data_IF_428704947836
#
_entry.id   IF_428704947836
#
_cell.length_a   1.000
_cell.length_b   1.000
_cell.length_c   1.000
_cell.angle_alpha   90.00
_cell.angle_beta   90.00
_cell.angle_gamma   90.00
#
_symmetry.space_group_name_H-M   'P 1'
#
loop_
_entity.id
_entity.type
_entity.pdbx_description
1 polymer ?
#
# COMPACT_ATOMS: atom_id res chain seq x y z
N UNK A 1 -2.98 -27.15 15.45
CA UNK A 1 -3.85 -27.63 16.49
C UNK A 1 -4.97 -25.94 16.50
N UNK A 2 -4.87 -25.04 16.38
CA UNK A 2 -5.52 -23.62 16.25
C UNK A 2 -6.34 -23.81 15.15
N UNK A 3 -5.96 -24.16 14.30
CA UNK A 3 -6.71 -23.85 12.56
C UNK A 3 -7.86 -24.77 12.60
N UNK A 4 -7.60 -26.01 13.53
CA UNK A 4 -8.69 -27.47 13.10
C UNK A 4 -10.13 -27.19 14.13
N UNK A 5 -9.33 -26.18 15.59
CA UNK A 5 -10.11 -25.86 16.62
C UNK A 5 -11.22 -24.93 15.72
N UNK A 6 -10.92 -23.79 15.15
CA UNK A 6 -11.69 -22.83 13.98
C UNK A 6 -12.25 -22.74 12.72
N UNK A 7 -11.92 -24.30 12.62
CA UNK A 7 -12.76 -24.84 11.81
C UNK A 7 -13.89 -25.88 11.81
N UNK A 8 -13.60 -26.25 13.22
CA UNK A 8 -14.95 -26.90 14.21
C UNK A 8 -15.63 -25.83 14.74
N UNK A 9 -15.02 -24.50 15.19
CA UNK A 9 -15.94 -23.77 15.85
C UNK A 9 -16.86 -23.10 14.30
N UNK A 10 -16.53 -22.88 13.38
CA UNK A 10 -17.45 -22.14 12.07
C UNK A 10 -18.15 -23.43 11.53
N UNK A 11 -17.78 -24.16 11.36
CA UNK A 11 -18.52 -25.41 11.11
C UNK A 11 -20.27 -25.67 12.68
N UNK A 12 -19.76 -25.37 13.72
CA UNK A 12 -20.78 -25.13 14.59
C UNK A 12 -21.46 -23.97 14.79
N UNK A 13 -20.76 -22.92 14.44
CA UNK A 13 -21.70 -21.69 14.21
C UNK A 13 -23.23 -21.75 13.42
N UNK A 14 -22.26 -22.54 11.38
CA UNK A 14 -23.54 -22.25 10.31
C UNK A 14 -24.36 -23.91 11.17
N UNK A 15 -24.31 -24.96 12.08
CA UNK A 15 -25.21 -25.54 12.44
C UNK A 15 -25.91 -25.31 13.55
N UNK A 16 -25.18 -23.96 14.41
CA UNK A 16 -26.48 -23.03 15.55
C UNK A 16 -27.38 -22.11 14.58
N UNK A 17 -26.44 -21.76 13.78
CA UNK A 17 -27.32 -20.71 13.09
C UNK A 17 -28.26 -21.50 12.04
N UNK A 18 -28.59 -22.65 11.79
CA UNK A 18 -29.27 -23.61 10.99
C UNK A 18 -30.67 -23.92 12.19
N UNK A 19 -30.29 -24.00 13.32
CA UNK A 19 -31.18 -24.58 14.20
C UNK A 19 -31.93 -23.47 15.47
N UNK A 20 -31.06 -22.30 15.22
CA UNK A 20 -31.56 -20.95 16.29
C UNK A 20 -31.19 -19.74 15.32
N UNK A 21 -31.95 -18.73 14.87
CA UNK A 21 -31.83 -17.88 13.96
C UNK A 21 -31.94 -16.19 14.81
N UNK A 22 -31.34 -16.64 16.26
CA UNK A 22 -31.11 -15.36 17.06
C UNK A 22 -29.69 -15.06 16.48
N UNK A 23 -29.63 -13.38 17.15
CA UNK A 23 -28.23 -12.54 16.55
C UNK A 23 -27.22 -13.11 16.81
N UNK A 24 -27.06 -14.05 18.01
CA UNK A 24 -25.66 -14.47 18.79
C UNK A 24 -25.12 -15.28 17.78
N UNK A 25 -25.06 -16.36 17.02
CA UNK A 25 -24.37 -17.53 16.32
C UNK A 25 -23.96 -16.65 15.02
N UNK A 26 -24.69 -15.32 14.63
CA UNK A 26 -24.78 -14.70 13.13
C UNK A 26 -23.13 -13.73 14.00
N UNK A 27 -23.29 -13.42 15.28
CA UNK A 27 -21.62 -12.31 15.81
C UNK A 27 -21.08 -13.62 16.04
N UNK A 28 -21.04 -14.60 16.36
CA UNK A 28 -19.95 -15.54 16.48
C UNK A 28 -19.00 -16.22 15.22
N UNK A 29 -20.11 -16.05 14.20
CA UNK A 29 -19.66 -16.67 12.98
C UNK A 29 -18.96 -15.61 12.39
N UNK A 30 -18.98 -14.57 12.29
CA UNK A 30 -18.28 -13.38 12.08
C UNK A 30 -16.99 -13.31 12.84
N UNK A 31 -17.03 -13.40 14.13
CA UNK A 31 -15.70 -13.14 14.93
C UNK A 31 -14.86 -14.19 14.93
N UNK A 32 -15.26 -15.93 14.34
CA UNK A 32 -14.71 -17.30 13.76
C UNK A 32 -14.36 -16.46 12.58
N UNK A 33 -14.41 -15.87 11.81
CA UNK A 33 -14.49 -15.58 10.34
C UNK A 33 -13.19 -14.71 10.20
N UNK A 34 -13.22 -13.67 11.12
CA UNK A 34 -12.07 -12.60 12.13
C UNK A 34 -10.81 -13.30 12.39
N UNK A 35 -10.94 -14.35 13.22
CA UNK A 35 -10.47 -15.00 13.69
C UNK A 35 -9.74 -16.21 12.81
N UNK A 36 -10.37 -16.33 11.80
CA UNK A 36 -9.74 -17.19 10.47
C UNK A 36 -8.35 -16.02 9.98
N UNK A 37 -8.89 -14.79 9.68
CA UNK A 37 -7.88 -14.10 8.94
C UNK A 37 -7.01 -13.30 10.12
N UNK A 38 -7.17 -14.06 11.41
CA UNK A 38 -6.03 -12.85 12.24
C UNK A 38 -4.70 -13.76 12.46
N UNK A 39 -4.62 -15.48 12.69
CA UNK A 39 -3.41 -16.20 13.05
C UNK A 39 -2.48 -16.80 11.88
N UNK A 40 -2.83 -16.05 10.28
CA UNK A 40 -1.62 -17.18 9.47
C UNK A 40 -1.74 -15.93 8.47
N UNK A 41 -0.21 -14.90 8.07
CA UNK A 41 -0.47 -15.01 6.79
C UNK A 41 0.34 -16.04 5.91
N UNK A 42 -0.24 -16.65 5.21
CA UNK A 42 0.28 -17.38 3.73
C UNK A 42 -0.86 -16.90 3.37
N UNK A 43 -0.63 -16.69 1.93
CA UNK A 43 -0.79 -17.03 0.96
C UNK A 43 -2.24 -16.42 0.17
N UNK A 44 -2.10 -15.78 -1.47
CA UNK A 44 -3.48 -15.78 -2.01
C UNK A 44 -4.51 -16.80 -1.76
N UNK A 45 -5.54 -16.68 -1.25
CA UNK A 45 -6.51 -17.13 -1.43
C UNK A 45 -7.45 -16.99 -2.63
N UNK A 46 -7.01 -17.43 -3.69
CA UNK A 46 -7.77 -17.44 -4.90
C UNK A 46 -7.65 -16.07 -5.44
N UNK A 47 -6.36 -16.18 -6.41
CA UNK A 47 -6.22 -15.30 -7.11
C UNK A 47 -6.04 -13.53 -6.78
N UNK A 48 -7.11 -13.13 -5.80
CA UNK A 48 -7.40 -11.66 -5.52
C UNK A 48 -7.75 -11.11 -4.34
N UNK A 49 -7.16 -11.88 -3.46
CA UNK A 49 -7.47 -11.21 -2.30
C UNK A 49 -6.36 -11.34 -1.31
N UNK A 50 -6.08 -9.98 -0.74
CA UNK A 50 -4.27 -10.05 0.28
C UNK A 50 -4.67 -9.34 1.18
N UNK A 51 -4.56 -9.63 2.55
CA UNK A 51 -4.28 -9.16 3.64
C UNK A 51 -3.16 -9.41 4.28
N UNK A 52 -2.83 -8.56 5.42
CA UNK A 52 -1.34 -8.14 5.92
C UNK A 52 -1.98 -7.94 7.51
N UNK A 53 -1.30 -8.50 7.84
CA UNK A 53 -0.88 -8.48 9.63
C UNK A 53 0.13 -8.06 10.02
N UNK A 54 0.63 -6.78 10.40
CA UNK A 54 2.14 -6.29 10.15
C UNK A 54 2.15 -6.37 12.34
N UNK A 55 2.88 -6.34 12.68
CA UNK A 55 3.13 -7.21 13.83
C UNK A 55 4.19 -5.22 14.43
N UNK A 56 4.09 -3.89 13.44
CA UNK A 56 3.95 -3.01 13.93
C UNK A 56 2.72 -2.04 14.01
N UNK A 57 2.35 -1.33 14.82
CA UNK A 57 1.08 -0.17 14.99
C UNK A 57 1.89 0.76 13.58
N UNK A 58 1.14 0.27 12.70
CA UNK A 58 0.59 0.94 11.33
C UNK A 58 0.03 2.51 11.17
N UNK A 59 0.65 3.43 10.97
CA UNK A 59 -0.27 4.38 10.54
C UNK A 59 -1.22 4.28 9.05
N UNK A 60 -2.36 4.73 9.87
CA UNK A 60 -3.75 4.54 8.44
C UNK A 60 -4.48 5.49 8.08
N UNK A 61 -4.40 6.56 8.92
CA UNK A 61 -4.81 7.99 9.07
C UNK A 61 -3.84 8.78 8.93
N UNK A 62 -3.89 10.08 8.38
CA UNK A 62 -2.67 11.56 8.38
C UNK A 62 -2.81 12.49 8.89
N UNK A 63 -3.94 12.19 10.06
CA UNK A 63 -4.37 13.33 11.56
C UNK A 63 -3.44 13.67 11.80
N UNK A 64 -2.49 12.61 12.36
CA UNK A 64 -0.95 13.04 13.57
C UNK A 64 -0.08 12.19 12.83
N UNK A 65 0.46 12.38 11.45
CA UNK A 65 0.89 11.70 10.91
C UNK A 65 2.25 13.33 10.72
N UNK A 66 3.59 13.14 10.64
CA UNK A 66 3.91 14.12 10.29
C UNK A 66 3.93 14.42 8.44
N UNK A 67 4.20 13.23 7.57
CA UNK A 67 4.51 12.97 6.55
C UNK A 67 3.15 12.56 5.99
N UNK A 68 2.64 12.81 4.61
CA UNK A 68 1.70 12.32 4.30
C UNK A 68 1.39 12.04 2.29
N UNK A 69 0.47 11.61 1.85
CA UNK A 69 0.21 11.40 0.51
C UNK A 69 -0.79 12.27 0.05
N UNK A 70 -1.54 13.01 0.93
CA UNK A 70 -2.77 14.01 1.04
C UNK A 70 -2.49 15.57 1.00
N UNK A 71 -2.26 15.87 2.12
CA UNK A 71 -1.81 17.14 2.98
C UNK A 71 -0.66 17.09 3.54
N UNK A 72 -0.24 18.13 4.07
CA UNK A 72 0.95 18.54 4.88
C UNK A 72 2.42 17.49 4.47
N UNK A 73 3.68 18.22 4.30
CA UNK A 73 4.98 17.18 4.30
C UNK A 73 4.89 16.04 3.11
N UNK A 74 4.15 16.18 1.81
CA UNK A 74 4.15 15.26 1.12
C UNK A 74 4.99 14.22 1.66
N UNK A 75 5.05 12.93 1.32
CA UNK A 75 6.03 11.87 0.84
C UNK A 75 6.83 12.09 -0.55
N UNK A 76 8.28 12.51 -0.22
CA UNK A 76 8.97 12.55 -1.47
C UNK A 76 8.83 11.74 -2.77
N UNK A 77 8.69 11.85 -3.75
CA UNK A 77 7.54 10.66 -4.84
C UNK A 77 9.11 10.21 -5.29
N UNK A 78 10.37 9.97 -5.10
CA UNK A 78 11.50 9.48 -5.02
C UNK A 78 12.16 8.64 -4.45
N UNK A 79 11.49 8.50 -2.92
CA UNK A 79 11.32 7.35 -2.42
C UNK A 79 10.55 6.43 -2.67
N UNK A 80 9.27 6.67 -3.67
CA UNK A 80 8.46 5.81 -3.38
C UNK A 80 9.15 5.09 -5.22
N UNK A 81 9.50 5.74 -6.15
CA UNK A 81 10.38 5.74 -7.25
C UNK A 81 11.33 4.57 -6.53
N UNK A 82 12.40 4.97 -5.85
CA UNK A 82 13.57 3.74 -4.80
C UNK A 82 13.20 2.79 -4.64
N UNK A 83 11.58 2.46 -3.95
CA UNK A 83 10.99 1.40 -3.60
C UNK A 83 10.68 0.27 -4.95
N UNK A 84 10.02 1.07 -6.31
CA UNK A 84 10.02 0.27 -6.92
C UNK A 84 10.71 -0.81 -7.40
N UNK A 85 12.01 0.85 -7.90
CA UNK A 85 13.22 -0.04 -8.26
C UNK A 85 13.26 0.00 -10.09
N UNK A 86 14.53 -0.33 -10.32
CA UNK A 86 14.73 -0.22 -11.79
C UNK A 86 13.82 -1.30 -12.63
N UNK A 87 13.54 -1.26 -13.90
CA UNK A 87 13.33 -2.47 -14.66
C UNK A 87 13.81 -3.29 -15.03
N UNK A 88 15.22 -3.06 -15.31
CA UNK A 88 16.66 -3.72 -15.48
C UNK A 88 16.66 -5.35 -14.67
N UNK A 89 16.32 -4.68 -12.92
CA UNK A 89 16.58 -5.25 -11.69
C UNK A 89 15.75 -6.63 -11.65
N UNK A 90 15.99 -7.72 -11.24
CA UNK A 90 15.15 -8.56 -10.32
C UNK A 90 15.15 -8.55 -8.98
N UNK A 91 13.84 -8.45 -8.51
CA UNK A 91 13.32 -8.33 -7.03
C UNK A 91 13.31 -7.22 -6.44
N UNK A 92 12.81 -7.01 -5.63
CA UNK A 92 12.78 -5.57 -4.60
C UNK A 92 14.25 -5.66 -3.83
N UNK A 93 15.14 -4.55 -4.48
CA UNK A 93 16.15 -4.20 -3.99
C UNK A 93 15.94 -3.90 -2.40
N UNK A 94 15.23 -1.99 -2.59
CA UNK A 94 14.72 -1.20 -1.38
C UNK A 94 13.39 -1.71 -1.32
N UNK A 95 13.23 -2.22 -0.08
CA UNK A 95 11.92 -2.54 0.56
C UNK A 95 11.40 -1.98 1.76
N UNK A 96 12.34 -0.98 1.99
CA UNK A 96 12.13 0.10 3.15
C UNK A 96 13.25 1.45 3.21
N UNK A 97 12.02 2.35 3.67
CA UNK A 97 12.70 3.84 3.79
C UNK A 97 12.47 4.36 4.92
N UNK A 98 13.61 5.17 5.38
CA UNK A 98 13.59 5.80 6.39
C UNK A 98 12.85 6.78 6.24
N UNK A 99 11.76 7.59 6.55
CA UNK A 99 11.14 9.14 5.70
C UNK A 99 11.51 9.96 6.52
N UNK A 100 11.73 10.09 7.68
CA UNK A 100 12.46 10.69 8.83
C UNK A 100 13.68 11.75 8.27
N UNK A 101 14.59 11.09 8.01
CA UNK A 101 15.88 11.46 7.38
C UNK A 101 15.84 11.48 5.97
N UNK A 102 15.49 10.53 5.17
CA UNK A 102 15.25 10.82 3.56
C UNK A 102 14.16 11.87 3.15
N UNK A 103 13.19 12.56 3.86
CA UNK A 103 12.28 13.19 2.75
C UNK A 103 12.46 14.28 1.79
N UNK A 104 14.12 14.71 2.70
CA UNK A 104 14.52 16.28 2.58
C UNK A 104 15.96 15.78 1.62
N UNK A 105 16.74 14.74 2.02
CA UNK A 105 18.07 14.36 1.54
C UNK A 105 18.75 14.70 0.36
N UNK A 106 19.67 14.69 0.21
CA UNK A 106 20.17 14.76 -1.10
C UNK A 106 20.14 13.43 -1.85
N UNK A 107 19.63 12.58 -1.29
CA UNK A 107 19.48 11.53 -2.11
C UNK A 107 18.05 11.40 -2.75
N UNK A 108 17.65 12.13 -2.38
CA UNK A 108 15.98 11.96 -3.33
C UNK A 108 15.70 14.03 -3.46
N UNK A 109 16.74 13.99 -3.91
CA UNK A 109 16.55 15.39 -4.36
C UNK A 109 16.07 15.64 -5.84
N UNK A 110 15.40 16.72 -5.83
CA UNK A 110 14.67 16.79 -7.12
C UNK A 110 13.07 17.51 -6.58
N UNK A 111 12.83 18.74 -8.05
CA UNK A 111 11.93 19.51 -8.09
C UNK A 111 10.70 18.86 -7.65
N UNK A 112 9.66 19.14 -6.28
CA UNK A 112 8.31 18.59 -5.95
C UNK A 112 7.69 19.81 -6.45
N UNK A 113 6.68 19.11 -7.36
CA UNK A 113 5.04 19.91 -7.64
C UNK A 113 4.17 19.35 -7.04
N UNK A 114 2.85 20.00 -6.95
CA UNK A 114 1.97 19.17 -6.35
C UNK A 114 0.97 20.10 -7.09
N UNK A 115 -0.14 18.90 -7.80
CA UNK A 115 -1.01 19.58 -8.69
C UNK A 115 -2.40 19.10 -7.70
N UNK A 116 -3.65 19.78 -7.59
CA UNK A 116 -4.58 19.70 -7.10
C UNK A 116 -5.50 19.27 -8.17
N UNK A 117 -6.40 18.73 -7.52
CA UNK A 117 -7.42 18.06 -8.78
C UNK A 117 -8.94 17.71 -7.89
N UNK A 118 -9.61 18.34 -8.88
CA UNK A 118 -11.50 18.57 -8.07
C UNK A 118 -11.69 17.31 -7.45
N UNK A 119 -11.53 16.32 -8.34
CA UNK A 119 -12.34 15.10 -8.08
C UNK A 119 -11.47 13.53 -7.73
N UNK A 120 -10.42 13.99 -7.21
CA UNK A 120 -9.36 12.87 -6.98
C UNK A 120 -8.27 13.79 -5.77
N UNK A 121 -7.71 12.88 -5.11
CA UNK A 121 -6.14 13.61 -4.46
C UNK A 121 -5.15 14.42 -5.54
N UNK A 122 -4.61 14.73 -4.53
CA UNK A 122 -2.98 15.97 -5.15
C UNK A 122 -2.52 14.92 -6.34
N UNK A 123 -1.99 15.36 -7.32
CA UNK A 123 -0.66 14.52 -8.14
C UNK A 123 0.75 15.46 -7.64
N UNK A 124 1.45 14.40 -7.29
CA UNK A 124 2.98 14.82 -6.45
C UNK A 124 3.73 14.16 -7.65
N UNK A 125 4.52 15.22 -7.94
CA UNK A 125 5.77 15.12 -8.90
C UNK A 125 6.56 15.71 -8.91
N UNK A 126 8.04 14.90 -8.77
CA UNK A 126 9.15 15.30 -8.73
C UNK A 126 9.85 15.00 -10.25
N UNK A 127 10.30 16.22 -10.62
CA UNK A 127 11.11 16.49 -11.95
C UNK A 127 12.77 16.23 -11.23
N UNK A 128 13.64 15.43 -11.64
CA UNK A 128 15.49 15.46 -11.72
C UNK A 128 15.84 15.48 -13.25
N UNK A 129 16.96 15.77 -13.57
CA UNK A 129 17.94 15.61 -14.30
C UNK A 129 17.59 14.73 -15.37
N UNK A 130 17.27 13.08 -14.80
CA UNK A 130 17.11 11.79 -15.66
C UNK A 130 15.79 11.87 -15.83
N UNK A 131 15.01 12.52 -15.75
CA UNK A 131 13.40 11.83 -15.44
C UNK A 131 12.62 12.82 -14.87
N UNK A 132 11.26 12.29 -14.71
CA UNK A 132 9.47 12.62 -14.02
C UNK A 132 8.86 11.35 -13.05
N UNK A 133 9.12 11.48 -11.92
CA UNK A 133 8.28 10.47 -11.05
C UNK A 133 7.18 11.14 -10.67
N UNK A 134 5.58 10.35 -10.69
CA UNK A 134 4.48 11.14 -10.08
C UNK A 134 3.88 9.97 -9.48
N UNK A 135 3.33 10.22 -8.30
CA UNK A 135 2.31 9.71 -7.65
C UNK A 135 1.23 10.28 -7.52
N UNK A 136 0.28 9.37 -7.37
CA UNK A 136 -1.14 10.11 -7.27
C UNK A 136 -1.73 8.88 -5.65
N UNK A 137 -2.40 9.43 -4.54
CA UNK A 137 -2.99 8.83 -3.52
C UNK A 137 -4.24 8.11 -4.24
N UNK A 138 -4.96 6.57 -4.03
CA UNK A 138 -6.06 5.86 -4.00
C UNK A 138 -7.01 5.83 -2.68
N UNK A 139 -6.24 5.50 -1.85
CA UNK A 139 -6.45 5.15 -0.52
C UNK A 139 -5.60 4.38 0.14
N UNK A 140 -6.41 3.91 1.45
CA UNK A 140 -5.85 3.27 2.77
C UNK A 140 -7.06 2.19 3.05
N UNK A 141 -6.62 0.66 3.00
CA UNK A 141 -7.17 -0.50 3.37
C UNK A 141 -7.36 -0.52 4.49
N UNK A 142 -8.57 -1.69 4.97
CA UNK A 142 -9.06 -1.73 6.91
C UNK A 142 -7.64 -2.25 7.38
N UNK A 143 -6.50 -3.23 6.33
CA UNK A 143 -5.41 -3.80 7.24
C UNK A 143 -4.29 -2.81 7.48
N UNK A 144 -4.33 -1.39 6.79
CA UNK A 144 -3.61 -0.41 6.61
C UNK A 144 -2.41 0.15 6.00
N UNK A 145 -2.67 -0.67 4.47
CA UNK A 145 -2.17 -1.00 3.54
C UNK A 145 -2.39 0.14 2.54
N UNK A 146 -1.63 1.43 1.96
CA UNK A 146 -1.94 2.50 1.29
C UNK A 146 -1.36 2.14 0.01
N UNK A 147 -2.65 2.50 -1.08
CA UNK A 147 -2.29 2.59 -2.64
C UNK A 147 -2.12 3.60 -3.35
N UNK A 148 -1.08 3.69 -3.99
CA UNK A 148 -0.43 4.57 -4.96
C UNK A 148 -0.77 4.69 -6.19
N UNK A 149 -1.18 5.44 -7.26
CA UNK A 149 -0.97 5.23 -8.68
C UNK A 149 0.32 6.17 -8.71
N UNK A 150 0.95 5.47 -9.58
CA UNK A 150 2.40 5.74 -10.11
C UNK A 150 2.54 6.02 -11.37
N UNK A 151 3.48 6.85 -11.88
CA UNK A 151 4.02 7.47 -13.41
C UNK A 151 5.20 7.57 -13.41
N UNK A 152 6.17 6.59 -13.86
CA UNK A 152 7.53 6.76 -14.33
C UNK A 152 8.75 7.13 -15.49
N UNK A 153 8.93 8.17 -15.78
CA UNK A 153 9.58 8.48 -17.07
C UNK A 153 10.92 8.56 -16.42
N UNK A 154 12.04 7.60 -17.09
CA UNK A 154 13.54 7.86 -16.87
C UNK A 154 14.35 8.38 -17.82
N UNK A 155 13.87 9.53 -18.27
CA UNK A 155 14.03 10.68 -19.65
C UNK A 155 13.99 9.92 -21.23
N UNK A 156 13.39 8.83 -21.60
CA UNK A 156 12.91 8.21 -22.65
C UNK A 156 11.02 8.71 -23.27
N UNK A 157 10.63 7.83 -23.90
CA UNK A 157 9.40 8.26 -24.41
C UNK A 157 8.89 7.26 -23.57
N UNK A 158 8.82 6.82 -23.15
CA UNK A 158 7.77 5.59 -22.04
C UNK A 158 7.43 5.99 -20.92
N UNK A 159 6.16 6.04 -20.45
CA UNK A 159 5.83 6.14 -19.08
C UNK A 159 5.00 4.92 -18.48
N UNK A 160 6.07 4.61 -17.65
CA UNK A 160 5.69 3.05 -17.14
C UNK A 160 5.27 3.44 -15.81
N UNK A 161 3.55 3.03 -15.79
CA UNK A 161 2.59 2.86 -14.64
C UNK A 161 2.02 1.67 -13.75
N UNK A 162 2.54 2.38 -12.00
CA UNK A 162 2.14 0.86 -11.92
C UNK A 162 1.04 1.72 -10.26
N UNK A 163 0.52 0.59 -9.73
CA UNK A 163 -0.51 0.57 -8.73
C UNK A 163 1.08 0.02 -7.52
N UNK A 164 1.37 0.67 -6.69
CA UNK A 164 1.55 0.66 -5.63
C UNK A 164 1.33 0.78 -4.22
N UNK A 165 1.63 -0.21 -3.53
CA UNK A 165 0.97 -0.65 -2.06
C UNK A 165 2.68 -0.61 -1.26
N UNK A 166 2.11 0.41 -0.15
CA UNK A 166 2.62 0.40 0.83
C UNK A 166 2.19 0.45 2.22
N UNK A 167 2.81 0.67 3.47
CA UNK A 167 2.28 0.93 4.86
C UNK A 167 4.01 1.35 5.54
N UNK A 168 2.96 2.57 6.21
CA UNK A 168 3.50 3.55 7.08
C UNK A 168 3.77 2.94 8.58
N UNK A 169 4.77 2.82 9.28
CA UNK A 169 4.72 2.92 10.87
C UNK A 169 6.04 4.26 10.90
N UNK A 170 5.53 4.17 12.66
CA UNK A 170 6.71 4.55 13.65
C UNK A 170 7.61 3.26 13.96
N UNK A 171 9.02 3.47 13.77
CA UNK A 171 9.98 2.64 14.04
C UNK A 171 11.06 3.41 15.12
N UNK A 172 11.56 2.43 16.26
CA UNK A 172 12.39 3.42 16.90
C UNK A 172 13.86 2.66 16.90
N UNK A 173 14.94 3.66 16.62
CA UNK A 173 16.29 3.37 16.61
C UNK A 173 16.94 3.79 17.74
N UNK A 174 18.38 3.24 17.82
CA UNK A 174 19.31 3.50 18.62
C UNK A 174 20.23 4.65 18.09
N UNK A 175 20.93 5.55 18.65
CA UNK A 175 21.94 6.61 18.07
C UNK A 175 22.44 6.71 19.32
N UNK A 176 23.65 7.13 18.93
CA UNK A 176 24.97 7.04 19.80
C UNK A 176 25.71 8.26 19.35
N UNK A 177 25.70 9.39 19.30
CA UNK A 177 26.29 10.79 19.15
C UNK A 177 27.50 10.98 20.37
N UNK A 178 27.13 10.68 21.18
CA UNK A 178 28.23 10.85 22.94
C UNK A 178 28.25 9.67 23.87
N UNK A 179 28.33 9.84 25.16
CA UNK A 179 28.74 8.42 25.66
C UNK A 179 27.13 7.80 26.59
N UNK A 180 25.92 9.00 25.80
CA UNK A 180 24.84 8.10 26.44
C UNK A 180 24.08 8.02 24.98
N UNK A 181 23.33 6.72 24.89
CA UNK A 181 22.89 6.27 23.80
C UNK A 181 21.38 6.88 24.09
N UNK A 182 20.61 6.94 22.88
CA UNK A 182 19.49 7.30 22.75
C UNK A 182 18.35 6.73 21.53
N UNK A 183 17.31 6.79 22.24
CA UNK A 183 15.90 5.58 21.31
C UNK A 183 15.14 6.82 20.34
N UNK A 184 15.33 6.77 19.63
CA UNK A 184 14.65 8.13 18.74
C UNK A 184 13.74 7.79 17.36
N UNK A 185 12.69 8.01 17.54
CA UNK A 185 11.60 7.41 16.88
C UNK A 185 11.87 8.00 15.33
N UNK A 186 11.84 7.32 13.98
CA UNK A 186 11.56 7.71 12.82
C UNK A 186 10.15 6.92 12.54
N UNK A 187 9.68 7.97 11.25
CA UNK A 187 8.74 7.53 10.14
C UNK A 187 9.16 6.73 9.06
N UNK A 188 8.68 5.04 9.19
CA UNK A 188 9.19 4.50 7.89
C UNK A 188 8.15 3.84 7.24
N UNK A 189 8.52 3.91 5.68
CA UNK A 189 7.57 4.09 4.71
C UNK A 189 8.08 2.29 3.95
N UNK A 190 7.03 1.12 3.73
CA UNK A 190 7.78 -0.34 3.29
C UNK A 190 7.32 -0.77 2.19
N UNK A 191 7.74 -1.22 1.57
CA UNK A 191 6.79 -1.92 -0.01
C UNK A 191 5.99 -2.82 0.64
N UNK A 192 4.92 -3.35 0.21
CA UNK A 192 4.24 -4.40 0.31
C UNK A 192 4.59 -5.10 -1.03
N UNK A 193 4.12 -4.67 -2.23
CA UNK A 193 3.95 -5.15 -3.57
C UNK A 193 4.05 -4.28 -4.47
N UNK A 194 3.89 -4.27 -6.17
CA UNK A 194 3.62 -3.43 -7.03
C UNK A 194 2.59 -4.22 -7.85
N UNK A 195 1.41 -3.73 -8.44
CA UNK A 195 0.61 -4.26 -9.44
C UNK A 195 1.17 -3.79 -10.86
N UNK A 196 1.81 -4.06 -11.84
CA UNK A 196 2.50 -3.42 -13.20
C UNK A 196 0.58 -3.33 -13.92
N UNK A 197 0.92 -1.48 -14.43
CA UNK A 197 -0.53 -1.08 -15.49
C UNK A 197 0.09 -1.01 -16.73
N UNK A 198 1.54 -1.01 -17.03
CA UNK A 198 2.27 -1.10 -18.74
C UNK A 198 2.58 0.13 -18.44
N UNK A 199 2.89 0.53 -20.10
CA UNK A 199 3.00 2.18 -20.30
C UNK A 199 1.86 2.66 -20.61
N UNK A 200 2.12 3.94 -20.18
CA UNK A 200 1.18 5.45 -20.28
C UNK A 200 -0.33 4.96 -20.29
N UNK A 201 -0.61 3.97 -18.91
CA UNK A 201 -1.97 3.86 -18.78
C UNK A 201 -2.80 5.24 -18.31
N UNK A 202 -4.16 4.92 -19.26
CA UNK A 202 -4.74 5.93 -18.87
C UNK A 202 -6.14 5.55 -18.58
N UNK A 203 -6.34 4.05 -17.61
CA UNK A 203 -7.66 4.14 -17.13
C UNK A 203 -7.88 4.93 -15.83
N UNK A 204 -8.53 5.28 -14.74
CA UNK A 204 -9.24 5.80 -13.94
C UNK A 204 -9.16 4.46 -12.87
N UNK A 205 -8.45 4.35 -12.07
CA UNK A 205 -8.36 3.30 -11.10
C UNK A 205 -9.40 4.14 -9.87
N UNK A 206 -9.81 3.24 -9.06
CA UNK A 206 -10.57 3.59 -7.75
C UNK A 206 -10.62 2.66 -6.76
N UNK A 207 -10.65 2.76 -5.77
CA UNK A 207 -10.16 2.25 -4.34
C UNK A 207 -11.48 2.57 -3.62
N UNK A 208 -12.64 1.81 -3.25
CA UNK A 208 -13.58 2.27 -2.46
C UNK A 208 -14.54 0.70 -1.58
N UNK A 209 -14.41 0.99 -0.06
CA UNK A 209 -14.90 -0.16 0.37
C UNK A 209 -13.90 -1.07 0.45
N UNK A 210 -12.63 -1.48 -0.07
CA UNK A 210 -11.71 -2.88 0.35
C UNK A 210 -11.53 -3.46 -0.79
N UNK A 211 -12.45 -2.73 -1.91
CA UNK A 211 -12.04 -3.10 -3.57
C UNK A 211 -11.47 -1.82 -4.62
N UNK A 212 -10.72 -2.41 -4.87
CA UNK A 212 -9.64 -2.00 -5.68
C UNK A 212 -10.20 -2.70 -7.44
N UNK A 213 -10.35 -1.40 -8.02
CA UNK A 213 -11.00 -1.47 -9.61
C UNK A 213 -10.43 -1.02 -10.42
N UNK A 214 -9.47 -1.97 -11.21
CA UNK A 214 -8.64 -1.41 -12.59
C UNK A 214 -9.34 -1.99 -13.36
N UNK A 215 -9.93 -0.46 -14.40
CA UNK A 215 -10.54 -0.42 -15.58
C UNK A 215 -9.49 -1.30 -16.95
N UNK A 216 -10.14 -1.86 -17.86
CA UNK A 216 -9.75 -2.26 -18.86
C UNK A 216 -8.85 -0.84 -19.68
N UNK A 217 -7.48 -0.82 -20.10
CA UNK A 217 -7.16 0.04 -21.18
C UNK A 217 -7.03 -0.27 -22.90
N UNK A 218 -7.20 0.12 -23.55
CA UNK A 218 -6.49 -0.05 -24.65
C UNK A 218 -5.32 0.54 -25.28
N UNK A 219 -4.86 1.47 -24.46
CA UNK A 219 -3.85 1.90 -24.78
C UNK A 219 -2.27 1.33 -25.22
N UNK A 220 -0.99 2.29 -25.24
CA UNK A 220 -0.60 1.39 -26.26
C UNK A 220 0.74 1.04 -24.77
N UNK A 221 0.85 -0.35 -24.74
CA UNK A 221 1.51 -1.39 -24.44
C UNK A 221 0.67 -1.41 -23.01
N UNK A 222 -0.23 -1.39 -22.45
CA UNK A 222 -1.09 -1.67 -21.63
C UNK A 222 -0.90 -3.21 -21.02
N UNK A 223 -0.58 -3.66 -20.01
CA UNK A 223 -0.93 -4.92 -19.30
C UNK A 223 -2.35 -5.01 -19.19
N UNK A 224 -3.24 -4.39 -19.24
CA UNK A 224 -4.85 -4.42 -18.14
C UNK A 224 -5.71 -4.40 -19.55
N UNK A 225 -5.68 -5.16 -20.05
CA UNK A 225 -6.78 -5.40 -21.09
C UNK A 225 -8.07 -5.50 -21.05
N UNK A 226 -8.01 -5.74 -19.97
CA UNK A 226 -9.57 -6.84 -18.87
C UNK A 226 -9.47 -5.80 -17.54
N UNK A 227 -11.00 -5.39 -17.66
CA UNK A 227 -11.28 -4.90 -16.55
C UNK A 227 -11.41 -5.98 -15.06
N UNK A 228 -10.29 -5.48 -13.81
CA UNK A 228 -10.40 -6.28 -12.60
C UNK A 228 -10.96 -5.55 -11.99
N UNK A 229 -11.32 -6.25 -10.83
CA UNK A 229 -11.55 -6.01 -9.15
C UNK A 229 -10.69 -6.97 -8.28
N UNK A 230 -10.06 -6.30 -7.66
CA UNK A 230 -9.35 -7.33 -6.67
C UNK A 230 -9.70 -6.74 -4.79
N UNK A 231 -10.07 -7.37 -3.94
CA UNK A 231 -10.32 -7.31 -2.78
C UNK A 231 -8.91 -7.51 -2.25
N UNK A 232 -8.46 -5.97 -1.28
CA UNK A 232 -7.81 -5.64 -0.44
C UNK A 232 -7.72 -5.00 0.42
N UNK A 233 -7.66 -6.08 2.02
CA UNK A 233 -8.38 -5.68 2.93
C UNK A 233 -6.92 -5.83 4.06
#
# INVERSE_FOLDING_TARGET
>A
MYKTLNILAFLGCIVWLLIDQSPEPVVVLIMTVAGFFRDDVHGLIGKKIFTLTPKAKLIRDFDSSKYSFINNEFINPRIIEDLIGWLSDSGNQVVAVNITDSNKSNRYFGEVAVKDSKDSYPLITSSYEEGTFTYQYLGTSFSGMHLLQTWSNGGGSGVFCNIVMVTLSMDTIFEQNTSVGEKIGRFVIKLIGTIPLGDRYQGTLSYKFGVLTIPACEGMATVRTKKSRMLVI
#
